data_IF_775879028637
#
_entry.id   IF_775879028637
#
_cell.length_a   1.000
_cell.length_b   1.000
_cell.length_c   1.000
_cell.angle_alpha   90.00
_cell.angle_beta   90.00
_cell.angle_gamma   90.00
#
_symmetry.space_group_name_H-M   'P 1'
#
loop_
_entity.id
_entity.type
_entity.pdbx_description
1 polymer ?
#
# COMPACT_ATOMS: atom_id res chain seq x y z
N UNK A 1 28.52 -10.09 34.00
CA UNK A 1 28.67 -10.20 32.47
C UNK A 1 27.39 -11.70 32.36
N UNK A 2 27.42 -12.57 32.84
CA UNK A 2 26.16 -13.30 32.82
C UNK A 2 24.90 -13.09 33.09
N UNK A 3 24.41 -12.36 33.60
CA UNK A 3 22.86 -11.53 34.40
C UNK A 3 22.87 -10.29 33.18
N UNK A 4 23.52 -10.01 32.33
CA UNK A 4 23.19 -9.01 31.73
C UNK A 4 22.97 -9.87 30.28
N UNK A 5 23.34 -10.65 29.67
CA UNK A 5 23.36 -11.26 28.76
C UNK A 5 22.02 -12.09 28.60
N UNK A 6 21.57 -12.59 29.82
CA UNK A 6 20.06 -12.87 30.37
C UNK A 6 18.99 -11.59 29.87
N UNK A 7 19.13 -10.67 30.76
CA UNK A 7 18.30 -9.53 30.31
C UNK A 7 18.46 -9.47 29.04
N UNK A 8 19.34 -9.19 28.43
CA UNK A 8 19.58 -8.71 26.76
C UNK A 8 18.41 -9.95 25.84
N UNK A 9 18.79 -11.03 26.28
CA UNK A 9 18.20 -12.05 25.56
C UNK A 9 16.35 -12.20 25.93
N UNK A 10 15.92 -11.90 27.41
CA UNK A 10 14.74 -11.64 27.61
C UNK A 10 14.24 -10.21 26.74
N UNK A 11 14.96 -8.86 26.65
CA UNK A 11 14.68 -7.90 26.17
C UNK A 11 14.10 -8.51 24.91
N UNK A 12 15.47 -9.11 23.86
CA UNK A 12 15.23 -9.98 22.55
C UNK A 12 14.10 -10.24 22.27
N UNK A 13 13.74 -11.45 23.30
CA UNK A 13 12.29 -12.50 23.16
C UNK A 13 11.11 -11.59 23.13
N UNK A 14 11.06 -10.47 24.45
CA UNK A 14 10.20 -9.90 24.75
C UNK A 14 9.92 -9.02 23.47
N UNK A 15 10.92 -8.47 22.26
CA UNK A 15 10.81 -7.17 21.54
C UNK A 15 10.24 -7.96 20.16
N UNK A 16 10.84 -9.30 20.15
CA UNK A 16 10.31 -9.91 18.98
C UNK A 16 8.65 -9.83 18.85
N UNK A 17 7.90 -10.61 20.02
CA UNK A 17 7.19 -10.65 20.35
C UNK A 17 5.93 -10.18 19.96
N UNK A 18 6.16 -8.48 20.81
CA UNK A 18 5.50 -7.49 20.90
C UNK A 18 5.61 -7.21 19.00
N UNK A 19 6.99 -6.75 18.39
CA UNK A 19 7.17 -6.70 16.82
C UNK A 19 5.94 -7.13 16.32
N UNK A 20 6.09 -8.89 15.87
CA UNK A 20 5.28 -9.60 15.51
C UNK A 20 3.90 -9.37 16.06
N UNK A 21 3.40 -9.26 17.27
CA UNK A 21 1.95 -9.22 16.96
C UNK A 21 1.60 -7.59 16.85
N UNK A 22 2.48 -6.49 16.62
CA UNK A 22 2.17 -5.41 15.69
C UNK A 22 2.25 -5.45 14.23
N UNK A 23 2.63 -6.06 14.27
CA UNK A 23 3.13 -6.48 12.40
C UNK A 23 1.45 -7.04 12.03
N UNK A 24 1.15 -8.35 12.65
CA UNK A 24 -0.44 -8.69 11.81
C UNK A 24 -1.15 -7.63 12.01
N UNK A 25 -1.17 -6.86 13.79
CA UNK A 25 -2.41 -5.85 13.80
C UNK A 25 -2.15 -4.91 12.79
N UNK A 26 -0.97 -4.73 11.86
CA UNK A 26 -0.78 -3.19 11.28
C UNK A 26 -1.54 -3.71 9.69
N UNK A 27 -1.40 -5.63 9.57
CA UNK A 27 -1.66 -5.80 8.38
C UNK A 27 -3.37 -5.69 8.06
N UNK A 28 -3.69 -6.46 9.38
CA UNK A 28 -5.46 -6.49 9.15
C UNK A 28 -5.73 -5.03 9.07
N UNK A 29 -5.38 -3.85 9.85
CA UNK A 29 -5.68 -2.68 9.67
C UNK A 29 -5.57 -2.08 8.01
N UNK A 30 -4.67 -2.31 7.50
CA UNK A 30 -4.39 -2.03 6.23
C UNK A 30 -5.21 -2.56 5.26
N UNK A 31 -5.54 -3.99 5.29
CA UNK A 31 -6.87 -4.71 4.50
C UNK A 31 -7.79 -3.86 4.55
N UNK A 32 -8.19 -3.92 5.82
CA UNK A 32 -9.79 -3.16 6.21
C UNK A 32 -9.51 -1.56 5.59
N UNK A 33 -8.82 -0.84 5.63
CA UNK A 33 -8.79 0.32 5.39
C UNK A 33 -8.49 0.27 3.96
N UNK A 34 -7.81 -0.16 3.66
CA UNK A 34 -7.69 -0.07 2.18
C UNK A 34 -8.99 -0.62 1.17
N UNK A 35 -9.97 -1.41 2.08
CA UNK A 35 -11.32 -2.18 1.18
C UNK A 35 -12.43 -1.02 1.30
N UNK A 36 -12.75 -0.53 2.60
CA UNK A 36 -13.33 0.88 3.35
C UNK A 36 -12.98 2.15 1.99
N UNK A 37 -11.51 2.38 2.13
CA UNK A 37 -11.34 3.45 1.15
C UNK A 37 -11.74 2.59 -0.69
N UNK A 38 -11.22 1.83 -0.89
CA UNK A 38 -11.68 1.23 -2.20
C UNK A 38 -13.45 0.86 -2.66
N UNK A 39 -13.86 0.33 -1.32
CA UNK A 39 -15.32 0.87 -1.54
C UNK A 39 -16.13 2.21 -1.55
N UNK A 40 -15.42 2.83 -1.26
CA UNK A 40 -16.16 4.31 -1.26
C UNK A 40 -15.72 5.13 -2.45
N UNK A 41 -14.31 4.52 -2.93
CA UNK A 41 -13.78 5.51 -4.12
C UNK A 41 -14.25 5.47 -5.25
N UNK A 42 -14.47 4.01 -5.75
CA UNK A 42 -15.24 3.64 -7.01
C UNK A 42 -16.98 4.26 -7.09
N UNK A 43 -17.49 4.80 -6.41
CA UNK A 43 -17.86 6.13 -6.58
C UNK A 43 -18.13 7.20 -6.00
N UNK A 44 -16.94 7.59 -6.65
CA UNK A 44 -16.53 8.89 -6.82
C UNK A 44 -16.66 9.30 -7.97
N UNK A 45 -17.06 10.53 -8.78
CA UNK A 45 -17.18 10.80 -10.22
C UNK A 45 -15.96 10.89 -10.89
N UNK A 46 -16.17 10.55 -12.00
CA UNK A 46 -14.81 9.93 -12.74
C UNK A 46 -13.96 8.22 -12.73
N UNK A 47 -14.11 7.99 -11.48
CA UNK A 47 -13.52 6.94 -11.13
C UNK A 47 -13.85 5.66 -11.92
N UNK A 48 -13.23 4.70 -13.01
CA UNK A 48 -13.61 3.92 -13.51
C UNK A 48 -12.61 2.22 -12.84
N UNK A 49 -13.90 1.62 -12.61
CA UNK A 49 -13.49 0.56 -11.88
C UNK A 49 -13.65 -0.84 -13.03
N UNK A 50 -12.51 -1.26 -12.72
CA UNK A 50 -11.91 -2.14 -14.12
C UNK A 50 -12.61 -3.74 -14.07
N UNK A 51 -12.61 -4.69 -14.63
CA UNK A 51 -13.03 -6.39 -14.19
C UNK A 51 -12.09 -6.86 -12.77
N UNK A 52 -10.98 -6.21 -13.04
CA UNK A 52 -9.98 -7.29 -11.61
C UNK A 52 -9.89 -5.97 -10.70
N UNK A 53 -10.83 -5.02 -10.62
CA UNK A 53 -11.42 -4.10 -9.62
C UNK A 53 -9.66 -3.24 -9.43
N UNK A 54 -9.11 -3.23 -10.40
CA UNK A 54 -8.44 -1.50 -10.47
C UNK A 54 -9.05 -0.52 -10.62
N UNK A 55 -9.01 0.67 -9.83
CA UNK A 55 -9.54 1.93 -9.79
C UNK A 55 -8.71 3.13 -10.28
N UNK A 56 -9.18 3.47 -11.44
CA UNK A 56 -8.55 4.82 -12.21
C UNK A 56 -9.59 6.03 -12.28
N UNK A 57 -8.99 7.17 -12.67
CA UNK A 57 -9.90 8.39 -12.98
C UNK A 57 -8.61 9.00 -13.93
N UNK A 58 -9.37 9.49 -15.80
CA UNK A 58 -8.60 10.10 -16.43
C UNK A 58 -8.85 11.72 -16.03
N UNK A 59 -7.33 12.41 -15.43
CA UNK A 59 -7.38 13.27 -15.14
C UNK A 59 -7.48 14.33 -16.40
N UNK A 60 -6.12 13.86 -17.69
CA UNK A 60 -6.28 14.39 -18.60
C UNK A 60 -6.59 13.26 -19.66
N UNK A 61 -7.11 13.38 -20.74
CA UNK A 61 -6.87 12.38 -21.77
C UNK A 61 -5.59 12.69 -22.59
N UNK A 62 -4.71 11.72 -23.08
CA UNK A 62 -4.06 12.13 -24.01
C UNK A 62 -4.43 11.71 -25.65
N UNK A 63 -3.60 12.56 -26.65
CA UNK A 63 -4.31 12.51 -27.84
C UNK A 63 -3.31 12.08 -28.89
N UNK A 64 -2.52 10.39 -28.30
CA UNK A 64 -1.80 9.55 -28.98
C UNK A 64 -2.79 8.36 -29.32
N UNK A 65 -2.61 7.95 -30.28
CA UNK A 65 -3.41 6.82 -30.93
C UNK A 65 -2.75 5.28 -31.05
N UNK A 66 -1.61 5.11 -30.17
CA UNK A 66 -0.48 4.12 -29.64
C UNK A 66 -0.48 3.85 -28.69
N UNK A 67 -1.12 2.76 -27.45
CA UNK A 67 -1.08 2.55 -26.33
C UNK A 67 0.09 1.19 -26.24
N UNK A 68 0.71 1.50 -24.98
CA UNK A 68 1.50 0.46 -24.46
C UNK A 68 1.06 -0.95 -24.43
N UNK A 69 1.82 -1.80 -24.81
CA UNK A 69 1.67 -3.11 -24.33
C UNK A 69 2.18 -3.79 -23.43
N UNK A 70 2.00 -4.99 -22.76
CA UNK A 70 2.40 -5.27 -22.16
C UNK A 70 4.56 -5.86 -22.09
N UNK A 71 4.47 -5.18 -23.28
CA UNK A 71 6.39 -4.86 -23.59
C UNK A 71 7.20 -3.96 -23.71
N UNK A 72 5.86 -2.74 -23.77
CA UNK A 72 6.31 -1.34 -24.04
C UNK A 72 7.14 -0.72 -22.68
N UNK A 73 8.55 -0.39 -23.30
CA UNK A 73 8.85 0.55 -22.47
C UNK A 73 8.01 1.95 -22.38
N UNK A 74 7.78 2.45 -21.15
CA UNK A 74 7.25 3.58 -20.96
C UNK A 74 7.88 4.79 -20.38
N UNK A 75 7.70 6.07 -20.70
CA UNK A 75 8.82 7.06 -19.70
C UNK A 75 6.98 7.87 -19.13
N UNK A 76 7.42 7.98 -17.80
CA UNK A 76 6.22 8.62 -16.75
C UNK A 76 6.74 9.54 -15.89
N UNK A 77 5.96 10.87 -15.78
CA UNK A 77 6.25 11.48 -14.24
C UNK A 77 5.07 11.34 -13.58
N UNK A 78 5.55 10.73 -11.99
CA UNK A 78 4.38 9.94 -10.59
C UNK A 78 4.67 10.48 -9.93
N UNK A 79 4.19 10.12 -8.95
CA UNK A 79 4.14 10.32 -7.09
C UNK A 79 3.11 9.29 -6.91
N UNK A 80 4.08 8.69 -5.98
CA UNK A 80 3.42 7.27 -5.43
C UNK A 80 3.10 7.55 -3.63
N UNK A 81 1.82 7.25 -3.52
CA UNK A 81 1.21 7.91 -2.14
C UNK A 81 0.14 7.09 -1.02
N UNK A 82 0.75 6.28 0.33
CA UNK A 82 -0.57 5.98 1.31
C UNK A 82 -1.82 6.37 1.45
N UNK A 83 -2.50 6.12 1.78
CA UNK A 83 -3.66 6.41 1.96
C UNK A 83 -3.99 7.60 3.39
N UNK A 84 -3.10 7.32 3.56
CA UNK A 84 -2.53 8.51 4.92
C UNK A 84 -2.16 9.70 3.95
N UNK A 85 -1.27 9.75 3.08
CA UNK A 85 -0.96 11.40 2.27
C UNK A 85 0.54 10.93 2.53
N UNK A 86 1.33 9.87 2.80
CA UNK A 86 2.56 9.72 2.85
C UNK A 86 3.44 9.14 1.53
N UNK A 87 4.17 9.95 1.14
CA UNK A 87 5.16 9.28 -0.44
C UNK A 87 5.93 8.70 0.07
N UNK A 88 6.51 7.88 -1.36
CA UNK A 88 7.29 6.83 -1.15
C UNK A 88 7.94 6.59 -2.50
#
# INVERSE_FOLDING_TARGET
>A
MKFILIALLIAGVAYYFYSSSNNKKLAADNVRIGAEFLASNKDKPLVTTTASGLQYEVLTPGTGTVHPTATSKVKVHYEGKLLDGTVF
#
